data_IF_429629315440
#
_entry.id   IF_429629315440
#
_cell.length_a   1.000
_cell.length_b   1.000
_cell.length_c   1.000
_cell.angle_alpha   90.00
_cell.angle_beta   90.00
_cell.angle_gamma   90.00
#
_symmetry.space_group_name_H-M   'P 1'
#
loop_
_entity.id
_entity.type
_entity.pdbx_description
1 polymer ?
#
# COMPACT_ATOMS: atom_id res chain seq x y z
N UNK A 1 -11.59 -0.23 24.72
CA UNK A 1 -12.93 0.70 24.45
C UNK A 1 -12.31 1.62 24.04
N UNK A 2 -11.65 2.93 25.05
CA UNK A 2 -11.26 3.97 24.68
C UNK A 2 -10.09 4.16 24.05
N UNK A 3 -9.47 3.18 23.48
CA UNK A 3 -7.93 2.94 23.28
C UNK A 3 -8.34 2.96 21.65
N UNK A 4 -6.87 4.09 21.21
CA UNK A 4 -7.00 3.66 19.43
C UNK A 4 -5.84 3.09 19.34
N UNK A 5 -5.87 2.61 18.09
CA UNK A 5 -4.67 1.91 17.72
C UNK A 5 -4.64 2.21 16.20
N UNK A 6 -3.58 2.34 15.92
CA UNK A 6 -2.96 2.78 14.13
C UNK A 6 -2.08 2.62 14.09
N UNK A 7 -1.79 2.65 12.49
CA UNK A 7 -0.29 1.95 12.09
C UNK A 7 -0.17 3.22 11.56
N UNK A 8 1.86 3.08 11.09
CA UNK A 8 2.81 4.19 11.06
C UNK A 8 2.85 3.60 9.51
N UNK A 9 3.20 4.39 8.72
CA UNK A 9 3.96 3.73 7.54
C UNK A 9 4.89 4.99 7.27
N UNK A 10 6.24 4.72 6.79
CA UNK A 10 7.29 5.01 6.16
C UNK A 10 7.62 5.86 4.89
N UNK A 11 6.73 7.16 5.06
CA UNK A 11 6.19 7.74 3.69
C UNK A 11 7.03 8.50 3.07
N UNK A 12 6.98 8.59 1.78
CA UNK A 12 8.04 9.13 0.67
C UNK A 12 7.54 8.79 -0.60
N UNK A 13 7.01 9.98 -1.05
CA UNK A 13 6.09 9.84 -2.10
C UNK A 13 7.10 9.73 -3.41
N UNK A 14 6.80 8.90 -4.18
CA UNK A 14 7.75 8.71 -5.62
C UNK A 14 6.92 9.65 -6.76
N UNK A 15 7.58 10.71 -7.38
CA UNK A 15 7.24 11.73 -8.39
C UNK A 15 8.09 11.04 -9.26
N UNK A 16 6.86 11.35 -10.79
CA UNK A 16 7.15 11.45 -12.15
C UNK A 16 8.74 12.30 -12.18
N UNK A 17 9.69 11.22 -12.79
CA UNK A 17 10.79 12.39 -13.30
C UNK A 17 10.52 13.62 -14.02
N UNK A 18 9.81 13.15 -15.10
CA UNK A 18 8.78 13.66 -16.34
C UNK A 18 7.31 13.82 -16.31
N UNK A 19 7.18 14.25 -16.97
CA UNK A 19 5.84 14.32 -17.82
C UNK A 19 5.40 13.17 -18.48
N UNK A 20 5.76 12.79 -19.41
CA UNK A 20 5.94 11.39 -19.76
C UNK A 20 4.74 10.27 -19.43
N UNK A 21 3.92 9.94 -19.55
CA UNK A 21 3.31 8.46 -19.53
C UNK A 21 3.89 7.30 -18.77
N UNK A 22 5.01 7.21 -19.41
CA UNK A 22 6.37 6.16 -18.51
C UNK A 22 6.47 6.21 -17.05
N UNK A 23 7.06 7.37 -17.15
CA UNK A 23 7.61 8.09 -15.96
C UNK A 23 6.27 8.28 -14.79
N UNK A 24 5.12 8.62 -15.68
CA UNK A 24 4.13 8.78 -14.25
C UNK A 24 4.06 7.63 -14.26
N UNK A 25 3.39 6.60 -14.76
CA UNK A 25 3.00 5.30 -14.76
C UNK A 25 4.00 4.87 -13.82
N UNK A 26 5.13 4.49 -13.58
CA UNK A 26 6.37 4.14 -12.98
C UNK A 26 6.37 4.86 -11.93
N UNK A 27 5.95 5.84 -11.23
CA UNK A 27 5.88 6.83 -10.10
C UNK A 27 4.68 6.29 -9.64
N UNK A 28 3.59 5.91 -10.06
CA UNK A 28 2.15 5.76 -9.51
C UNK A 28 2.41 3.97 -9.31
N UNK A 29 3.19 3.34 -9.50
CA UNK A 29 3.05 2.13 -9.05
C UNK A 29 4.48 1.77 -8.15
N UNK A 30 5.09 2.63 -8.12
CA UNK A 30 6.38 2.56 -6.79
C UNK A 30 5.25 3.13 -5.25
N UNK A 31 4.58 3.93 -5.80
CA UNK A 31 3.84 4.62 -4.88
C UNK A 31 2.36 3.03 -4.28
N UNK A 32 2.22 2.29 -4.57
CA UNK A 32 1.16 1.56 -5.06
C UNK A 32 2.23 0.35 -4.28
N UNK A 33 3.46 0.32 -4.66
CA UNK A 33 4.29 -0.46 -3.58
C UNK A 33 4.27 -0.56 -2.49
N UNK A 34 4.62 1.38 -1.64
CA UNK A 34 4.73 1.45 -0.47
C UNK A 34 3.22 1.36 0.30
N UNK A 35 2.31 1.76 -0.96
CA UNK A 35 1.25 2.24 -0.12
C UNK A 35 0.47 0.89 0.06
N UNK A 36 0.54 -0.39 -0.32
CA UNK A 36 -0.28 -1.62 0.28
C UNK A 36 -0.51 -1.64 1.43
N UNK A 37 0.45 -1.70 2.10
CA UNK A 37 0.10 -2.08 3.44
C UNK A 37 -1.14 -1.36 4.43
N UNK A 38 -0.84 -0.16 3.82
CA UNK A 38 -1.12 0.90 4.64
C UNK A 38 -2.86 0.48 4.13
N UNK A 39 -3.39 0.21 2.23
CA UNK A 39 -4.53 0.22 1.92
C UNK A 39 -5.20 -0.95 3.19
N UNK A 40 -4.05 -2.18 2.90
CA UNK A 40 -4.64 -3.62 3.52
C UNK A 40 -5.44 -3.21 5.17
N UNK A 41 -4.19 -2.35 6.21
CA UNK A 41 -4.87 -1.96 7.17
C UNK A 41 -5.95 -1.13 7.53
N UNK A 42 -6.32 -0.03 6.29
CA UNK A 42 -7.14 1.12 6.75
C UNK A 42 -8.51 0.35 6.07
N UNK A 43 -8.51 -0.48 4.57
CA UNK A 43 -9.78 -0.61 4.39
C UNK A 43 -10.49 -2.28 4.63
N UNK A 44 -9.56 -3.10 5.28
CA UNK A 44 -9.68 -4.43 5.47
C UNK A 44 -9.88 -5.36 4.52
N UNK A 45 -9.17 -4.90 3.26
CA UNK A 45 -9.44 -5.93 2.19
C UNK A 45 -7.67 -5.74 1.44
N UNK A 46 -7.34 -6.33 0.52
CA UNK A 46 -6.35 -6.46 -0.66
C UNK A 46 -7.17 -5.43 -1.24
N UNK A 47 -6.43 -4.36 -1.95
CA UNK A 47 -6.62 -3.64 -2.87
C UNK A 47 -6.98 -4.58 -4.47
N UNK A 48 -7.45 -3.71 -5.29
CA UNK A 48 -7.74 -4.65 -6.71
C UNK A 48 -6.41 -4.62 -7.28
N UNK A 49 -5.70 -3.58 -7.46
CA UNK A 49 -3.74 -3.80 -7.69
C UNK A 49 -3.19 -5.09 -7.40
N UNK A 50 -3.77 -5.47 -6.11
CA UNK A 50 -2.85 -6.43 -5.27
C UNK A 50 -2.55 -7.01 -5.91
N UNK A 51 -3.56 -8.04 -6.73
CA UNK A 51 -3.71 -8.99 -7.66
C UNK A 51 -2.49 -9.11 -9.07
N UNK A 52 -3.01 -8.29 -9.82
CA UNK A 52 -2.32 -7.79 -10.76
C UNK A 52 -0.50 -7.96 -10.38
N UNK A 53 -0.12 -7.55 -8.90
CA UNK A 53 1.45 -7.49 -8.72
C UNK A 53 1.84 -8.59 -8.23
N UNK A 54 1.18 -9.66 -7.27
CA UNK A 54 1.50 -10.79 -7.07
C UNK A 54 1.39 -11.46 -8.36
N UNK A 55 0.45 -11.48 -9.52
CA UNK A 55 0.74 -11.77 -10.71
C UNK A 55 1.90 -11.99 -11.10
N UNK A 56 2.48 -10.40 -11.38
CA UNK A 56 3.68 -10.51 -12.29
C UNK A 56 4.69 -10.89 -11.50
N UNK A 57 4.97 -11.22 -10.10
CA UNK A 57 6.36 -11.01 -9.44
C UNK A 57 5.98 -12.78 -8.80
N UNK A 58 4.77 -13.64 -10.00
CA UNK A 58 4.85 -14.87 -9.18
C UNK A 58 4.33 -15.32 -7.89
N UNK A 59 3.87 -14.28 -7.01
CA UNK A 59 3.89 -14.30 -5.64
C UNK A 59 2.37 -15.31 -5.20
N UNK A 60 2.09 -16.23 -4.67
CA UNK A 60 1.14 -16.48 -4.31
C UNK A 60 0.35 -15.78 -2.75
N UNK A 61 -0.38 -15.23 -2.37
CA UNK A 61 -0.79 -15.67 -0.82
C UNK A 61 -1.55 -16.87 -0.35
N UNK A 62 -1.41 -17.80 0.63
CA UNK A 62 -2.16 -18.44 1.27
C UNK A 62 -2.96 -17.44 2.13
N UNK A 63 -4.08 -17.68 2.18
CA UNK A 63 -4.79 -17.30 3.51
C UNK A 63 -5.26 -18.43 3.90
N UNK A 64 -5.76 -18.95 5.15
CA UNK A 64 -5.97 -19.58 6.20
C UNK A 64 -7.66 -19.16 6.02
N UNK A 65 -8.92 -20.42 6.61
CA UNK A 65 -10.31 -19.71 6.64
C UNK A 65 -10.40 -19.04 7.81
N UNK A 66 -11.03 -17.35 7.25
CA UNK A 66 -11.20 -16.39 8.40
C UNK A 66 -10.33 -15.63 8.63
N UNK A 67 -9.13 -15.41 7.50
CA UNK A 67 -8.13 -14.42 7.38
C UNK A 67 -8.81 -13.45 6.87
N UNK A 68 -10.04 -13.57 6.04
CA UNK A 68 -10.69 -12.40 5.16
C UNK A 68 -11.77 -11.69 6.38
N UNK A 69 -12.36 -11.95 7.25
CA UNK A 69 -12.67 -11.12 8.29
C UNK A 69 -11.78 -10.73 9.58
N UNK A 70 -10.58 -11.61 9.92
CA UNK A 70 -9.30 -11.26 10.70
C UNK A 70 -9.22 -9.42 10.20
N UNK A 71 -9.15 -9.54 9.04
CA UNK A 71 -8.95 -8.18 8.06
C UNK A 71 -9.53 -6.90 8.13
N UNK A 72 -10.90 -7.58 8.07
CA UNK A 72 -11.60 -6.06 8.48
C UNK A 72 -11.65 -5.73 9.74
N UNK A 73 -11.10 -6.17 10.60
CA UNK A 73 -10.45 -5.16 11.55
C UNK A 73 -9.59 -4.13 11.37
N UNK A 74 -9.94 -3.50 11.03
CA UNK A 74 -9.04 -1.77 10.68
C UNK A 74 -8.51 -1.06 11.58
N UNK A 75 -7.82 -0.32 11.45
CA UNK A 75 -7.25 0.43 11.92
C UNK A 75 -7.84 1.88 12.44
N UNK A 76 -7.37 2.43 13.70
CA UNK A 76 -8.28 3.88 14.17
C UNK A 76 -7.87 4.72 13.58
N UNK A 77 -6.84 4.95 12.83
CA UNK A 77 -5.88 5.99 12.16
C UNK A 77 -4.49 5.62 11.94
N UNK A 78 -4.56 6.31 10.49
CA UNK A 78 -3.20 6.34 10.28
C UNK A 78 -2.56 7.48 9.91
N UNK A 79 -1.15 7.09 10.30
CA UNK A 79 0.22 7.98 10.44
C UNK A 79 1.48 7.93 9.54
N UNK A 80 2.15 8.94 9.38
CA UNK A 80 3.03 8.40 8.50
C UNK A 80 4.35 9.23 8.89
N UNK A 81 5.84 8.77 8.33
CA UNK A 81 6.92 9.80 8.57
C UNK A 81 7.61 10.09 7.21
N UNK A 82 7.49 11.57 7.29
CA UNK A 82 7.86 11.84 5.78
C UNK A 82 9.49 12.52 6.10
N UNK A 83 10.40 11.98 5.45
CA UNK A 83 11.85 12.22 5.08
C UNK A 83 12.08 12.63 3.85
N UNK A 84 12.24 12.17 2.76
CA UNK A 84 12.42 12.01 1.88
C UNK A 84 11.09 12.05 0.36
N UNK A 85 11.86 12.77 -0.47
CA UNK A 85 10.59 12.72 -2.02
C UNK A 85 11.60 11.91 -2.64
N UNK A 86 11.20 11.32 -3.76
CA UNK A 86 11.90 10.10 -4.92
C UNK A 86 11.51 10.47 -5.85
N UNK A 87 12.08 10.29 -7.15
CA UNK A 87 11.49 10.15 -8.66
C UNK A 87 11.93 8.82 -8.97
N UNK A 88 10.96 8.66 -10.41
CA UNK A 88 10.66 7.20 -10.61
C UNK A 88 10.58 7.70 -12.45
N UNK A 89 10.96 6.51 -12.85
CA UNK A 89 11.38 6.57 -14.42
C UNK A 89 11.00 5.55 -14.55
#
# INVERSE_FOLDING_TARGET
PQNQVGCMLAGGNFYPYSCKPEDVWAALEKDRENLFFIDVQARGTYPAYSARVFREKGVTINKAPGDDEILKNTVDFVSFSYYASRCAS
#
